data_IF_888316623386
#
_entry.id   IF_888316623386
#
_cell.length_a   1.000
_cell.length_b   1.000
_cell.length_c   1.000
_cell.angle_alpha   90.00
_cell.angle_beta   90.00
_cell.angle_gamma   90.00
#
_symmetry.space_group_name_H-M   'P 1'
#
loop_
_entity.id
_entity.type
_entity.pdbx_description
1 polymer ?
#
# COMPACT_ATOMS: atom_id res chain seq x y z
N UNK A 1 -3.81 -11.62 6.65
CA UNK A 1 -3.65 -10.23 6.58
C UNK A 1 -4.73 -9.65 8.23
N UNK A 2 -3.77 -8.28 8.47
CA UNK A 2 -4.65 -7.37 9.48
C UNK A 2 -5.19 -6.04 9.16
N UNK A 3 -5.73 -5.71 9.35
CA UNK A 3 -6.19 -4.26 9.28
C UNK A 3 -5.75 -3.63 10.08
N UNK A 4 -5.03 -2.56 10.11
CA UNK A 4 -4.34 -1.59 10.55
C UNK A 4 -4.96 -0.38 10.24
N UNK A 5 -5.75 0.49 11.53
CA UNK A 5 -6.19 2.03 11.39
C UNK A 5 -5.32 3.02 12.11
N UNK A 6 -5.16 3.63 11.25
CA UNK A 6 -4.83 5.09 11.88
C UNK A 6 -4.71 5.85 13.04
N UNK A 7 -4.86 5.73 13.80
CA UNK A 7 -5.72 6.98 14.90
C UNK A 7 -4.32 7.32 16.02
N UNK A 8 -4.45 9.23 15.97
CA UNK A 8 -3.95 9.55 17.23
C UNK A 8 -4.61 9.67 18.69
N UNK A 9 -5.74 8.66 18.82
CA UNK A 9 -6.77 8.52 19.74
C UNK A 9 -6.98 7.05 20.22
N UNK A 10 -6.33 6.18 19.38
CA UNK A 10 -6.48 4.83 20.06
C UNK A 10 -5.09 4.59 20.78
N UNK A 11 -5.14 3.68 21.83
CA UNK A 11 -3.87 2.67 22.19
C UNK A 11 -3.80 1.76 21.05
N UNK A 12 -2.37 2.02 20.52
CA UNK A 12 -2.11 1.09 19.61
C UNK A 12 -0.38 0.84 19.08
N UNK A 13 0.06 0.53 18.01
CA UNK A 13 1.23 0.78 17.76
C UNK A 13 2.17 2.10 17.13
N UNK A 14 2.73 2.04 17.51
CA UNK A 14 4.12 2.93 17.14
C UNK A 14 4.22 2.55 15.10
N UNK A 15 4.98 2.97 13.98
CA UNK A 15 5.45 2.56 12.84
C UNK A 15 6.73 1.70 13.60
N UNK A 16 7.29 1.86 14.51
CA UNK A 16 8.79 1.18 14.92
C UNK A 16 8.28 -0.11 15.53
N UNK A 17 7.35 -0.38 16.09
CA UNK A 17 6.49 -1.80 16.62
C UNK A 17 5.60 -2.60 16.39
N UNK A 18 4.96 -2.07 15.29
CA UNK A 18 3.64 -2.31 14.51
C UNK A 18 4.20 -3.96 14.27
N UNK A 19 3.34 -4.87 14.16
CA UNK A 19 4.08 -6.11 14.29
C UNK A 19 3.84 -6.23 11.98
N UNK A 20 5.02 -6.84 11.27
CA UNK A 20 4.92 -7.00 10.35
C UNK A 20 4.77 -8.53 9.93
N UNK A 21 4.63 -9.29 10.86
CA UNK A 21 4.88 -10.73 10.47
C UNK A 21 3.41 -11.53 9.81
N UNK A 22 2.95 -10.26 9.20
CA UNK A 22 1.66 -10.81 8.10
C UNK A 22 1.26 -9.88 7.36
N UNK A 23 0.48 -9.87 6.33
CA UNK A 23 0.36 -9.00 5.29
C UNK A 23 -0.31 -7.89 6.05
N UNK A 24 -0.10 -6.50 5.95
CA UNK A 24 -1.05 -5.26 7.06
C UNK A 24 -1.61 -4.53 5.48
N UNK A 25 -2.71 -4.00 6.03
CA UNK A 25 -3.63 -3.26 5.56
C UNK A 25 -3.99 -2.28 6.09
N UNK A 26 -3.39 -0.94 5.91
CA UNK A 26 -3.04 0.39 6.24
C UNK A 26 -4.52 1.22 6.26
N UNK A 27 -5.15 1.40 6.81
CA UNK A 27 -6.72 2.51 6.80
C UNK A 27 -5.96 3.40 7.62
N UNK A 28 -6.23 4.57 6.56
CA UNK A 28 -6.19 6.19 7.00
C UNK A 28 -7.37 6.66 6.51
N UNK A 29 -7.56 7.02 7.68
CA UNK A 29 -8.99 8.26 8.15
C UNK A 29 -9.35 9.45 6.98
N UNK A 30 -10.52 10.19 6.94
CA UNK A 30 -10.52 11.09 6.11
C UNK A 30 -10.17 12.60 6.74
N UNK A 31 -9.48 13.53 6.42
CA UNK A 31 -8.87 14.90 6.87
C UNK A 31 -9.71 15.00 7.85
N UNK A 32 -11.30 15.64 7.86
CA UNK A 32 -11.96 15.96 9.17
C UNK A 32 -12.81 14.73 10.20
N UNK A 33 -12.73 14.06 9.35
CA UNK A 33 -13.45 13.06 10.43
C UNK A 33 -12.52 11.75 11.37
N UNK A 34 -11.22 11.58 10.94
CA UNK A 34 -11.03 10.53 10.55
C UNK A 34 -11.33 8.80 10.33
N UNK A 35 -10.98 7.88 10.89
CA UNK A 35 -11.60 7.00 10.59
C UNK A 35 -12.69 6.22 11.28
N UNK A 36 -13.61 6.29 10.68
CA UNK A 36 -15.05 5.87 10.54
C UNK A 36 -14.98 4.57 12.11
N UNK A 37 -16.51 4.67 12.72
CA UNK A 37 -16.73 3.85 13.97
C UNK A 37 -16.49 2.30 13.20
N UNK A 38 -17.21 2.43 11.67
CA UNK A 38 -16.91 1.04 11.40
C UNK A 38 -15.79 0.24 11.50
N UNK A 39 -15.20 1.43 10.53
CA UNK A 39 -13.45 1.22 10.80
C UNK A 39 -12.69 0.47 11.88
N UNK A 40 -13.38 1.84 12.63
CA UNK A 40 -12.21 1.81 14.15
C UNK A 40 -12.98 0.52 14.94
N UNK A 41 -13.79 -0.39 14.89
CA UNK A 41 -14.68 -1.72 15.37
C UNK A 41 -14.27 -2.57 14.97
N UNK A 42 -13.46 -2.75 13.26
CA UNK A 42 -13.10 -3.80 12.66
C UNK A 42 -11.55 -4.23 12.38
N UNK A 43 -10.96 -3.04 13.53
CA UNK A 43 -9.12 -3.19 12.89
C UNK A 43 -8.68 -4.17 14.08
N UNK A 44 -7.86 -4.92 13.69
CA UNK A 44 -7.13 -5.85 13.80
C UNK A 44 -6.02 -5.18 15.23
N UNK A 45 -5.59 -4.20 14.94
CA UNK A 45 -4.71 -3.09 15.55
C UNK A 45 -4.76 -1.84 14.88
N UNK A 46 -4.56 -0.55 15.72
CA UNK A 46 -3.82 0.70 15.81
C UNK A 46 -2.48 0.72 15.60
N UNK A 47 -2.50 2.20 14.33
CA UNK A 47 -1.35 2.46 14.48
C UNK A 47 -1.46 4.35 14.56
N UNK A 48 -0.49 4.75 15.21
CA UNK A 48 -0.20 6.37 15.96
C UNK A 48 1.22 6.59 15.09
N UNK A 49 1.18 8.08 15.28
CA UNK A 49 2.29 9.06 14.70
C UNK A 49 3.02 9.80 16.02
N UNK A 50 3.31 9.25 16.72
CA UNK A 50 3.79 10.11 17.87
C UNK A 50 4.33 11.95 17.39
N UNK A 51 3.36 12.34 18.09
CA UNK A 51 2.96 14.04 17.47
C UNK A 51 3.94 14.59 18.92
N UNK A 52 4.74 15.48 19.11
CA UNK A 52 5.08 16.90 19.59
C UNK A 52 4.72 18.29 19.48
N UNK A 53 3.43 18.50 20.49
CA UNK A 53 2.97 19.66 20.39
C UNK A 53 1.72 20.07 19.97
N UNK A 54 1.08 21.28 20.11
CA UNK A 54 -0.48 21.62 20.30
C UNK A 54 -1.31 20.72 18.52
N UNK A 55 -0.41 20.21 17.34
CA UNK A 55 -1.29 20.37 16.25
C UNK A 55 -1.54 18.72 16.74
N UNK A 56 -3.14 18.22 16.42
CA UNK A 56 -3.49 16.82 17.05
C UNK A 56 -3.01 15.49 15.64
N UNK A 57 -2.70 16.19 14.62
CA UNK A 57 -2.09 15.03 13.61
C UNK A 57 -1.43 15.79 12.63
N UNK A 58 -0.91 15.20 11.42
CA UNK A 58 -0.43 15.72 10.26
C UNK A 58 -1.38 15.50 9.09
N UNK A 59 -1.31 16.40 7.77
CA UNK A 59 -1.65 15.70 6.93
C UNK A 59 -1.73 14.59 6.51
N UNK A 60 -3.04 13.55 6.14
CA UNK A 60 -3.30 12.46 5.68
C UNK A 60 -2.16 12.15 4.69
N UNK A 61 -1.40 12.74 3.51
CA UNK A 61 -0.59 12.20 2.58
C UNK A 61 0.51 12.07 3.26
N UNK A 62 1.03 13.01 4.69
CA UNK A 62 2.13 13.62 4.89
C UNK A 62 2.17 11.96 6.30
N UNK A 63 1.34 12.02 7.08
CA UNK A 63 0.87 10.41 7.63
C UNK A 63 0.92 9.06 6.74
N UNK A 64 0.38 9.27 5.51
CA UNK A 64 1.03 8.03 4.73
C UNK A 64 1.82 7.83 4.40
N UNK A 65 2.62 9.05 3.94
CA UNK A 65 4.39 9.26 3.38
C UNK A 65 5.11 8.58 4.94
N UNK A 66 4.85 8.93 5.93
CA UNK A 66 5.80 8.64 6.98
C UNK A 66 5.47 7.16 7.17
N UNK A 67 4.00 6.54 7.65
CA UNK A 67 3.96 5.41 7.89
C UNK A 67 4.36 4.43 6.51
N UNK A 68 4.93 4.63 5.50
CA UNK A 68 5.07 3.73 3.81
C UNK A 68 6.29 3.69 4.11
N UNK A 69 7.02 4.56 4.65
CA UNK A 69 8.55 4.64 4.57
C UNK A 69 9.01 4.04 5.37
N UNK A 70 8.68 4.38 7.01
CA UNK A 70 8.76 3.72 8.12
C UNK A 70 8.81 1.82 8.00
N UNK A 71 7.89 1.83 7.33
CA UNK A 71 7.15 0.40 7.38
C UNK A 71 8.03 -0.67 6.39
N UNK A 72 8.33 0.65 5.26
CA UNK A 72 9.34 -0.40 4.26
C UNK A 72 10.57 -0.51 4.96
N UNK A 73 10.65 0.37 5.36
CA UNK A 73 12.63 0.54 5.78
C UNK A 73 12.79 -0.21 6.76
N UNK A 74 11.58 -0.92 7.67
CA UNK A 74 11.22 -2.36 8.65
C UNK A 74 11.90 -3.27 7.83
N UNK A 75 10.85 -3.79 6.61
CA UNK A 75 10.76 -4.34 6.00
C UNK A 75 11.94 -4.95 4.92
N UNK A 76 12.66 -3.90 4.79
CA UNK A 76 13.91 -4.28 3.87
C UNK A 76 14.89 -4.68 5.28
N UNK A 77 15.15 -4.21 6.38
CA UNK A 77 16.00 -4.64 7.30
C UNK A 77 15.72 -5.56 8.00
N UNK A 78 14.40 -6.62 7.46
CA UNK A 78 13.87 -7.49 8.06
C UNK A 78 13.89 -9.05 7.17
N UNK A 79 14.17 -10.40 8.00
CA UNK A 79 14.46 -11.39 6.67
C UNK A 79 12.63 -12.00 6.76
N UNK A 80 11.78 -10.95 6.18
CA UNK A 80 10.85 -11.50 6.25
C UNK A 80 10.25 -11.92 4.50
N UNK A 81 9.85 -12.88 4.07
CA UNK A 81 9.37 -13.04 2.63
C UNK A 81 8.02 -12.04 2.20
N UNK A 82 8.18 -10.54 2.04
CA UNK A 82 7.05 -9.83 1.70
C UNK A 82 7.32 -9.11 0.00
N UNK A 83 8.30 -9.56 -0.21
CA UNK A 83 8.56 -9.17 -1.65
C UNK A 83 7.32 -10.84 -2.61
N UNK A 84 6.94 -9.59 -4.05
CA UNK A 84 6.31 -10.58 -5.11
C UNK A 84 7.08 -11.47 -5.26
N UNK A 85 6.45 -12.67 -5.58
CA UNK A 85 7.24 -14.07 -6.23
C UNK A 85 8.05 -13.38 -7.74
N UNK A 86 9.26 -14.05 -8.52
CA UNK A 86 9.65 -13.97 -9.40
C UNK A 86 8.79 -13.89 -10.56
N UNK A 87 8.19 -14.96 -10.69
CA UNK A 87 6.82 -14.49 -12.19
C UNK A 87 6.12 -13.70 -11.88
N UNK A 88 5.27 -13.24 -10.60
CA UNK A 88 4.27 -12.38 -10.58
C UNK A 88 5.26 -11.33 -10.89
N UNK A 89 6.19 -10.87 -10.26
CA UNK A 89 7.01 -9.54 -10.47
C UNK A 89 7.38 -9.35 -11.71
N UNK A 90 7.46 -10.90 -12.70
CA UNK A 90 7.77 -10.54 -14.26
C UNK A 90 6.42 -9.96 -14.95
N UNK A 91 5.51 -10.77 -15.16
CA UNK A 91 3.90 -10.85 -15.05
C UNK A 91 3.49 -9.23 -14.83
N UNK A 92 3.56 -8.45 -13.54
CA UNK A 92 3.34 -7.06 -13.60
C UNK A 92 4.11 -6.16 -14.03
N UNK A 93 5.53 -6.17 -14.56
CA UNK A 93 6.38 -5.71 -14.80
C UNK A 93 5.75 -5.62 -16.85
N UNK A 94 5.72 -6.71 -16.99
CA UNK A 94 5.46 -7.05 -19.07
C UNK A 94 4.32 -6.60 -18.60
N UNK A 95 3.31 -6.18 -17.94
CA UNK A 95 1.90 -5.40 -17.92
C UNK A 95 2.12 -3.33 -17.86
N UNK A 96 2.93 -3.44 -16.84
CA UNK A 96 3.39 -2.03 -17.02
C UNK A 96 3.92 -1.77 -17.59
N UNK A 97 4.91 -2.37 -19.16
CA UNK A 97 5.76 -1.82 -20.38
C UNK A 97 4.51 -1.85 -20.66
N UNK A 98 3.68 -2.86 -21.43
CA UNK A 98 2.64 -2.92 -21.85
C UNK A 98 1.51 -1.21 -22.08
N UNK A 99 1.23 -0.71 -20.62
CA UNK A 99 0.52 -0.10 -20.29
C UNK A 99 1.26 1.38 -20.61
N UNK A 100 2.60 1.70 -20.87
CA UNK A 100 3.35 2.53 -20.65
C UNK A 100 3.23 3.20 -22.23
N UNK A 101 3.12 2.26 -23.12
CA UNK A 101 3.66 2.54 -24.62
C UNK A 101 2.29 2.96 -25.11
N UNK A 102 2.41 4.11 -25.26
CA UNK A 102 1.56 4.84 -26.07
C UNK A 102 0.87 3.56 -27.58
N UNK A 103 -0.49 3.51 -27.22
CA UNK A 103 -0.96 2.70 -28.71
C UNK A 103 -0.35 1.16 -28.84
N UNK A 104 0.31 1.21 -27.55
CA UNK A 104 0.57 -0.69 -27.76
C UNK A 104 0.09 -1.80 -28.48
N UNK A 105 -1.27 -1.80 -28.40
CA UNK A 105 -2.41 -2.85 -29.23
C UNK A 105 -2.15 -2.52 -30.63
N UNK A 106 -2.28 -1.32 -30.84
CA UNK A 106 -2.11 -0.57 -32.93
C UNK A 106 -1.01 -0.94 -32.75
N UNK A 107 0.05 -1.29 -32.11
CA UNK A 107 1.59 -1.56 -32.59
C UNK A 107 1.42 -3.02 -33.01
N UNK A 108 1.23 -3.99 -31.75
CA UNK A 108 1.00 -5.36 -32.12
C UNK A 108 0.20 -5.54 -33.29
N UNK A 109 -0.48 -4.99 -33.32
CA UNK A 109 -1.95 -5.15 -34.62
C UNK A 109 -0.99 -4.83 -36.05
N UNK A 110 -0.53 -4.39 -36.11
CA UNK A 110 0.51 -3.68 -37.75
C UNK A 110 1.54 -5.10 -37.61
N UNK A 111 1.65 -5.52 -36.41
CA UNK A 111 3.00 -6.74 -36.91
C UNK A 111 2.20 -8.06 -37.08
N UNK A 112 1.20 -8.07 -36.93
CA UNK A 112 0.24 -9.13 -37.15
C UNK A 112 0.24 -10.00 -35.51
N UNK A 113 0.60 -9.45 -34.17
CA UNK A 113 0.79 -9.72 -33.38
C UNK A 113 -0.37 -9.49 -31.76
N UNK A 114 -0.95 -10.25 -31.80
CA UNK A 114 -2.19 -10.39 -29.95
C UNK A 114 -1.29 -10.34 -29.13
N UNK A 115 -1.66 -9.23 -27.99
CA UNK A 115 -1.42 -9.17 -26.50
C UNK A 115 -1.57 -10.73 -26.11
N UNK A 116 -0.49 -10.93 -25.17
CA UNK A 116 -0.67 -12.54 -24.23
C UNK A 116 -2.20 -12.23 -23.69
N UNK A 117 -3.03 -13.65 -23.47
CA UNK A 117 -4.32 -12.93 -22.60
C UNK A 117 -3.87 -12.68 -21.63
N UNK A 118 -2.88 -12.83 -20.46
CA UNK A 118 -2.59 -12.13 -19.48
C UNK A 118 -3.07 -10.29 -19.34
N UNK A 119 -2.20 -9.84 -20.59
CA UNK A 119 -2.19 -8.66 -20.61
C UNK A 119 -3.60 -8.00 -21.94
N UNK A 120 -4.32 -8.94 -22.31
CA UNK A 120 -5.57 -8.82 -22.97
C UNK A 120 -6.60 -8.65 -21.76
N UNK A 121 -6.98 -9.12 -20.83
CA UNK A 121 -8.05 -8.71 -19.74
C UNK A 121 -8.01 -7.31 -18.89
N UNK A 122 -7.12 -6.85 -19.49
CA UNK A 122 -6.89 -4.70 -18.60
C UNK A 122 -7.94 -4.14 -19.54
N UNK A 123 -8.62 -4.43 -20.47
CA UNK A 123 -9.42 -3.89 -21.33
C UNK A 123 -10.82 -2.94 -20.66
#
# INVERSE_FOLDING_TARGET
>A
MQIVVTSPHAEGHTPENLPLDRPVALVMGTEFSGASDFMMSHADAFVEIPMHGFAESFNISVAAGILMQRLRTRLEQSELAWKLHPDEHALLNAEWVFKSVRNAKGILARHGLTPPPTLAALS
#
